data_IF_262955666162
#
_entry.id   IF_262955666162
#
_cell.length_a   1.000
_cell.length_b   1.000
_cell.length_c   1.000
_cell.angle_alpha   90.00
_cell.angle_beta   90.00
_cell.angle_gamma   90.00
#
_symmetry.space_group_name_H-M   'P 1'
#
loop_
_entity.id
_entity.type
_entity.pdbx_description
1 polymer ?
#
# COMPACT_ATOMS: atom_id res chain seq x y z
N UNK A 1 28.00 11.42 12.07
CA UNK A 1 27.42 10.83 10.86
C UNK A 1 28.56 10.04 10.23
N UNK A 2 28.91 8.88 9.88
CA UNK A 2 29.49 7.81 9.15
C UNK A 2 29.09 8.34 7.49
N UNK A 3 29.60 8.72 6.62
CA UNK A 3 29.15 8.62 5.54
C UNK A 3 29.48 7.54 5.30
N UNK A 4 28.32 7.02 4.58
CA UNK A 4 27.79 5.54 3.66
C UNK A 4 29.31 5.94 2.43
N UNK A 5 30.54 5.07 2.47
CA UNK A 5 31.52 5.08 1.72
C UNK A 5 30.64 4.20 0.65
N UNK A 6 30.96 3.89 -0.43
CA UNK A 6 30.10 3.59 -1.49
C UNK A 6 28.81 3.14 -1.52
N UNK A 7 27.86 4.21 -1.35
CA UNK A 7 26.46 4.36 -1.15
C UNK A 7 25.67 4.24 -3.51
N UNK A 8 26.83 4.15 -3.98
CA UNK A 8 26.75 4.08 -5.24
C UNK A 8 26.81 2.29 -5.81
N UNK A 9 27.58 1.53 -5.12
CA UNK A 9 27.87 0.33 -5.08
C UNK A 9 26.63 -0.15 -4.61
N UNK A 10 26.13 0.06 -3.41
CA UNK A 10 24.82 -0.68 -2.37
C UNK A 10 23.51 -0.13 -3.23
N UNK A 11 23.35 0.71 -3.64
CA UNK A 11 21.87 1.58 -4.51
C UNK A 11 21.99 0.09 -5.70
N UNK A 12 23.36 0.03 -6.33
CA UNK A 12 23.50 -1.27 -7.44
C UNK A 12 23.41 -2.29 -6.98
N UNK A 13 23.76 -2.87 -5.52
CA UNK A 13 23.11 -3.89 -5.49
C UNK A 13 21.51 -4.13 -5.03
N UNK A 14 21.23 -3.21 -4.56
CA UNK A 14 19.57 -3.08 -4.27
C UNK A 14 18.97 -3.10 -5.19
N UNK A 15 19.23 -2.52 -6.67
CA UNK A 15 19.01 -2.44 -8.08
C UNK A 15 18.66 -4.10 -8.06
N UNK A 16 19.02 -5.26 -7.73
CA UNK A 16 19.18 -6.87 -7.80
C UNK A 16 17.98 -7.05 -6.81
N UNK A 17 17.46 -6.39 -5.87
CA UNK A 17 16.18 -6.82 -5.17
C UNK A 17 15.33 -5.84 -5.38
N UNK A 18 15.41 -5.48 -6.23
CA UNK A 18 14.07 -4.62 -6.87
C UNK A 18 12.97 -5.78 -7.19
N UNK A 19 11.25 -5.23 -6.26
CA UNK A 19 10.53 -5.94 -6.28
C UNK A 19 9.63 -5.80 -7.60
N UNK A 20 9.64 -6.31 -8.68
CA UNK A 20 8.59 -6.36 -9.89
C UNK A 20 7.68 -7.52 -9.49
N UNK A 21 5.99 -6.59 -8.63
CA UNK A 21 5.38 -7.61 -8.29
C UNK A 21 4.50 -8.49 -9.53
N UNK A 22 4.63 -7.69 -10.43
CA UNK A 22 3.87 -8.30 -11.39
C UNK A 22 4.54 -9.57 -12.87
N UNK A 23 6.04 -9.21 -12.52
CA UNK A 23 7.08 -10.45 -12.78
C UNK A 23 7.81 -10.98 -12.07
N UNK A 24 7.94 -11.05 -10.90
CA UNK A 24 8.87 -11.82 -10.49
C UNK A 24 7.50 -13.14 -9.64
N UNK A 25 8.40 -14.62 -9.50
CA UNK A 25 7.91 -15.11 -8.75
C UNK A 25 7.16 -15.07 -7.49
N UNK A 26 6.32 -15.78 -6.86
CA UNK A 26 5.52 -15.37 -5.46
C UNK A 26 6.75 -15.59 -4.23
N UNK A 27 7.62 -17.20 -5.27
CA UNK A 27 8.67 -17.41 -3.72
C UNK A 27 10.01 -16.26 -3.76
N UNK A 28 10.29 -15.77 -5.19
CA UNK A 28 11.29 -14.96 -5.40
C UNK A 28 10.84 -13.29 -4.86
N UNK A 29 9.59 -13.21 -4.49
CA UNK A 29 8.95 -12.15 -4.04
C UNK A 29 9.36 -12.18 -2.66
N UNK A 30 8.91 -13.40 -2.23
CA UNK A 30 9.19 -13.83 -0.10
C UNK A 30 10.90 -13.47 -0.03
N UNK A 31 11.63 -14.20 -0.50
CA UNK A 31 12.75 -14.58 -0.26
C UNK A 31 13.42 -12.88 -0.80
N UNK A 32 12.87 -12.18 -0.91
CA UNK A 32 13.31 -10.14 -1.93
C UNK A 32 13.17 -9.40 -0.72
N UNK A 33 11.80 -9.89 -0.24
CA UNK A 33 10.80 -9.09 0.74
C UNK A 33 11.75 -9.38 2.40
N UNK A 34 12.14 -10.65 2.45
CA UNK A 34 12.71 -11.18 3.39
C UNK A 34 14.16 -10.49 3.53
N UNK A 35 15.08 -10.43 2.88
CA UNK A 35 16.35 -10.04 2.90
C UNK A 35 16.23 -8.49 2.42
N UNK A 36 15.50 -7.74 2.17
CA UNK A 36 15.63 -6.66 2.30
C UNK A 36 15.09 -5.82 3.75
N UNK A 37 14.02 -6.97 4.49
CA UNK A 37 13.81 -6.91 6.26
C UNK A 37 14.50 -7.15 6.61
N UNK A 38 15.60 -7.80 6.97
CA UNK A 38 16.84 -8.51 7.49
C UNK A 38 17.78 -7.32 7.18
N UNK A 39 18.03 -6.75 6.21
CA UNK A 39 19.23 -5.86 5.75
C UNK A 39 18.88 -4.59 6.67
N UNK A 40 17.34 -3.68 6.59
CA UNK A 40 16.28 -2.48 7.18
C UNK A 40 16.92 -2.90 8.79
N UNK A 41 17.00 -3.94 9.31
CA UNK A 41 17.33 -4.23 10.95
C UNK A 41 18.28 -4.41 10.97
N UNK A 42 19.12 -5.14 10.30
CA UNK A 42 20.98 -5.57 10.89
C UNK A 42 21.45 -4.27 10.41
N UNK A 43 21.40 -3.52 9.22
CA UNK A 43 22.31 -2.53 9.20
C UNK A 43 21.88 -1.41 8.99
N UNK A 44 22.30 -0.27 9.82
CA UNK A 44 21.78 1.33 10.49
C UNK A 44 21.94 2.08 8.95
N UNK A 45 22.95 1.76 7.80
CA UNK A 45 23.48 2.68 6.89
C UNK A 45 22.47 2.16 5.53
N UNK A 46 22.06 0.89 5.47
CA UNK A 46 21.08 0.03 4.71
C UNK A 46 19.83 0.33 4.75
N UNK A 47 19.28 0.57 5.84
CA UNK A 47 17.66 1.03 6.66
C UNK A 47 16.93 1.97 5.41
N UNK A 48 17.85 3.22 5.22
CA UNK A 48 16.89 3.69 4.87
C UNK A 48 16.27 3.06 2.69
N UNK A 49 17.83 2.73 2.55
CA UNK A 49 17.59 2.08 1.32
C UNK A 49 16.86 0.76 1.01
N UNK A 50 16.93 -0.25 1.90
CA UNK A 50 16.20 -0.86 1.99
C UNK A 50 14.62 -1.14 2.14
N UNK A 51 14.18 0.04 3.34
CA UNK A 51 12.93 0.62 3.65
C UNK A 51 12.71 1.24 2.34
N UNK A 52 13.48 1.37 1.37
CA UNK A 52 12.93 2.54 -0.03
C UNK A 52 12.54 1.61 -0.86
N UNK A 53 13.21 0.24 -1.01
CA UNK A 53 12.64 -1.02 -1.70
C UNK A 53 11.88 -1.67 -1.63
N UNK A 54 11.30 -1.85 -0.08
CA UNK A 54 10.19 -2.69 0.73
C UNK A 54 9.13 -1.77 -0.01
N UNK A 55 9.39 -0.30 0.32
CA UNK A 55 7.84 0.15 0.37
C UNK A 55 7.33 0.53 -1.22
N UNK A 56 8.85 0.43 -2.42
CA UNK A 56 8.19 0.81 -3.53
C UNK A 56 7.21 0.51 -4.27
N UNK A 57 6.98 -0.96 -3.92
CA UNK A 57 6.17 -2.01 -4.73
C UNK A 57 5.64 -2.72 -3.96
N UNK A 58 4.07 -1.76 -3.57
CA UNK A 58 3.33 -2.57 -2.44
C UNK A 58 1.95 -3.52 -3.00
N UNK A 59 1.18 -4.18 -2.73
CA UNK A 59 0.50 -4.83 -2.72
C UNK A 59 -0.87 -4.64 -2.22
N UNK A 60 -0.50 -3.68 -0.68
CA UNK A 60 -1.76 -3.26 0.60
C UNK A 60 -1.16 -2.27 1.07
N UNK A 61 -2.12 -1.04 1.74
CA UNK A 61 -1.63 0.22 2.21
C UNK A 61 -1.78 -0.21 3.64
N UNK A 62 -2.09 -1.12 4.02
CA UNK A 62 -2.42 -1.55 5.66
C UNK A 62 -1.22 -1.80 6.69
N UNK A 63 -0.22 -1.85 6.25
CA UNK A 63 0.91 -1.63 6.65
C UNK A 63 1.00 0.16 7.51
N UNK A 64 0.67 0.45 6.80
CA UNK A 64 -0.18 2.45 7.61
C UNK A 64 -0.56 2.31 8.61
N UNK A 65 -1.73 1.48 8.91
CA UNK A 65 -2.51 1.68 10.00
C UNK A 65 -1.38 1.18 11.48
N UNK A 66 -0.65 0.01 11.34
CA UNK A 66 0.48 -0.33 12.27
C UNK A 66 1.11 1.10 12.45
N UNK A 67 1.39 1.79 11.64
CA UNK A 67 2.62 3.34 11.47
C UNK A 67 1.57 4.36 12.65
N UNK A 68 0.26 4.25 12.02
CA UNK A 68 -0.58 5.12 12.58
C UNK A 68 -1.02 4.70 14.31
N UNK A 69 -0.82 4.09 14.73
CA UNK A 69 -1.18 3.20 15.75
C UNK A 69 -0.17 2.70 16.81
N UNK A 70 1.18 2.79 16.57
CA UNK A 70 2.05 2.69 16.96
C UNK A 70 2.43 3.77 18.33
N UNK A 71 2.41 3.36 19.44
CA UNK A 71 2.12 4.17 20.75
C UNK A 71 3.68 4.20 21.79
N UNK A 72 4.96 4.02 20.37
CA UNK A 72 6.29 4.23 21.37
C UNK A 72 6.69 6.09 21.24
N UNK A 73 5.68 6.48 20.36
CA UNK A 73 6.07 8.30 20.44
C UNK A 73 4.59 9.07 21.70
N UNK A 74 4.38 8.58 21.89
CA UNK A 74 3.28 9.17 23.05
C UNK A 74 3.48 8.88 24.55
N UNK A 75 4.07 9.38 25.12
CA UNK A 75 4.44 9.87 26.69
C UNK A 75 3.48 9.62 27.61
N UNK A 76 2.31 9.15 27.14
CA UNK A 76 1.30 9.95 28.23
C UNK A 76 0.34 8.77 28.53
N UNK A 77 0.39 8.08 29.56
CA UNK A 77 -0.43 7.67 30.21
C UNK A 77 -1.36 7.26 30.82
N UNK A 78 -2.08 8.12 29.58
CA UNK A 78 -3.54 7.44 29.18
C UNK A 78 -4.12 6.38 28.40
N UNK A 79 -4.92 5.75 28.86
CA UNK A 79 -5.35 4.32 27.84
C UNK A 79 -5.17 4.67 26.25
N UNK A 80 -4.46 4.93 25.38
CA UNK A 80 -4.28 5.14 23.94
C UNK A 80 -5.11 4.36 23.11
N UNK A 81 -6.15 5.21 22.80
CA UNK A 81 -7.10 4.64 21.61
C UNK A 81 -6.08 4.69 20.28
N UNK A 82 -6.91 3.55 19.58
CA UNK A 82 -5.68 3.55 18.32
C UNK A 82 -6.34 4.69 17.61
N UNK A 83 -5.35 5.38 16.83
CA UNK A 83 -5.69 6.41 15.35
C UNK A 83 -6.71 5.74 14.82
N UNK A 84 -6.29 4.65 14.17
CA UNK A 84 -7.52 4.23 13.27
C UNK A 84 -8.01 2.95 13.94
N UNK A 85 -9.29 2.45 13.96
CA UNK A 85 -10.14 2.22 14.64
C UNK A 85 -10.97 1.18 13.53
N UNK A 86 -10.60 0.30 12.74
CA UNK A 86 -11.46 -0.79 12.14
C UNK A 86 -13.56 -0.69 12.85
N UNK A 87 -14.65 -0.77 12.45
CA UNK A 87 -15.70 -0.20 12.89
C UNK A 87 -16.73 -0.82 12.12
N UNK A 88 -17.66 -1.47 12.19
CA UNK A 88 -18.49 -2.09 11.15
C UNK A 88 -18.55 -1.55 9.80
N UNK A 89 -17.61 -1.78 9.19
CA UNK A 89 -16.95 -2.08 7.39
C UNK A 89 -16.17 -0.50 7.57
N UNK A 90 -15.67 0.36 8.27
CA UNK A 90 -14.99 1.77 7.66
C UNK A 90 -13.85 1.76 9.05
N UNK A 91 -13.06 2.54 8.83
CA UNK A 91 -11.82 3.13 8.93
C UNK A 91 -12.46 4.57 9.51
N UNK A 92 -12.15 4.14 11.12
CA UNK A 92 -13.02 5.47 11.88
C UNK A 92 -11.57 6.00 12.49
N UNK A 93 -11.70 7.29 12.22
CA UNK A 93 -10.52 8.00 12.96
C UNK A 93 -10.79 8.78 14.06
N UNK A 94 -9.93 8.22 15.21
CA UNK A 94 -10.03 8.88 16.51
C UNK A 94 -10.08 10.21 16.30
N UNK A 95 -11.03 11.16 17.37
CA UNK A 95 -10.69 12.40 17.86
C UNK A 95 -9.31 13.07 17.70
N UNK A 96 -9.10 13.81 16.72
CA UNK A 96 -7.53 14.23 17.16
C UNK A 96 -7.78 16.37 16.99
N UNK A 97 -6.75 16.23 17.52
CA UNK A 97 -6.80 18.01 17.70
C UNK A 97 -6.64 18.41 16.23
N UNK A 98 -5.88 19.36 15.76
CA UNK A 98 -5.13 20.01 14.28
C UNK A 98 -3.75 19.59 14.63
N UNK A 99 -3.38 19.86 16.00
CA UNK A 99 -1.91 19.61 15.97
C UNK A 99 -1.41 18.02 16.11
N UNK A 100 -2.22 16.85 16.76
CA UNK A 100 -2.10 15.36 16.83
C UNK A 100 -2.26 15.15 14.84
N UNK A 101 -3.06 16.03 14.27
CA UNK A 101 -3.16 15.64 12.63
C UNK A 101 -1.80 15.91 12.23
N UNK A 102 -0.99 16.89 11.77
CA UNK A 102 0.01 17.29 11.94
C UNK A 102 0.83 16.40 11.95
N UNK A 103 0.99 15.83 13.39
CA UNK A 103 2.20 14.66 13.58
C UNK A 103 1.79 13.72 13.34
N UNK A 104 0.42 13.09 12.76
CA UNK A 104 0.13 11.87 11.99
C UNK A 104 0.75 11.58 11.05
N UNK A 105 0.68 13.21 9.75
CA UNK A 105 0.97 13.54 8.53
C UNK A 105 2.28 13.46 8.74
N UNK A 106 3.47 13.75 9.84
CA UNK A 106 4.57 13.28 9.55
C UNK A 106 5.05 12.15 9.81
N UNK A 107 4.17 10.98 10.61
CA UNK A 107 4.85 9.82 10.64
C UNK A 107 4.79 9.20 9.27
N UNK A 108 3.72 9.41 8.65
CA UNK A 108 3.17 8.36 7.72
C UNK A 108 3.70 8.84 6.25
N UNK A 109 3.93 10.05 6.03
CA UNK A 109 4.05 10.60 4.98
C UNK A 109 5.98 10.30 4.44
N UNK A 110 6.70 10.14 5.28
CA UNK A 110 8.23 9.21 5.00
C UNK A 110 7.98 7.90 4.14
N UNK A 111 6.29 7.33 4.70
CA UNK A 111 6.31 5.92 3.78
C UNK A 111 5.49 5.98 2.92
N UNK A 112 4.57 6.81 2.38
CA UNK A 112 4.08 7.10 1.62
C UNK A 112 4.39 7.42 0.63
N UNK A 113 4.89 8.37 1.00
CA UNK A 113 5.81 8.91 -0.32
C UNK A 113 7.17 7.72 -0.82
N UNK A 114 7.56 6.89 -0.20
CA UNK A 114 8.04 5.71 -0.65
C UNK A 114 7.35 4.74 -1.91
N UNK A 115 6.00 5.10 -2.16
CA UNK A 115 5.63 4.01 -2.49
C UNK A 115 5.31 4.42 -4.01
N UNK A 116 5.98 3.86 -5.16
CA UNK A 116 5.65 3.91 -6.83
C UNK A 116 4.78 3.20 -7.26
N UNK A 117 4.89 2.21 -6.91
CA UNK A 117 4.05 1.01 -7.54
C UNK A 117 2.91 0.41 -6.47
N UNK A 118 1.84 0.13 -6.76
CA UNK A 118 0.54 -0.48 -6.16
C UNK A 118 0.29 -1.05 -7.12
N UNK A 119 0.36 -2.83 -6.70
CA UNK A 119 -0.04 -4.13 -7.64
C UNK A 119 -1.33 -4.87 -6.68
N UNK A 120 -2.48 -4.94 -7.28
CA UNK A 120 -3.13 -5.32 -6.28
C UNK A 120 -3.98 -6.69 -7.24
N UNK A 121 -3.39 -8.02 -7.33
CA UNK A 121 -3.47 -9.42 -7.80
C UNK A 121 -5.14 -9.75 -7.91
N UNK A 122 -5.82 -9.08 -7.12
CA UNK A 122 -6.87 -9.44 -6.66
C UNK A 122 -7.64 -8.24 -6.24
N UNK A 123 -9.25 -7.66 -6.53
CA UNK A 123 -9.75 -6.04 -6.26
C UNK A 123 -9.33 -5.85 -4.56
N UNK A 124 -9.01 -4.69 -4.77
CA UNK A 124 -8.34 -4.37 -3.39
C UNK A 124 -10.06 -4.68 -2.17
N UNK A 125 -9.86 -5.57 -1.06
CA UNK A 125 -10.43 -5.79 -0.01
C UNK A 125 -11.76 -4.36 0.38
N UNK A 126 -12.42 -4.35 1.06
CA UNK A 126 -13.19 -3.80 1.86
C UNK A 126 -12.34 -2.28 2.54
N UNK A 127 -11.93 -3.68 3.23
CA UNK A 127 -11.01 -2.85 4.18
C UNK A 127 -9.73 -1.49 3.69
N UNK A 128 -9.07 -2.50 2.67
CA UNK A 128 -8.85 -1.55 1.77
C UNK A 128 -8.72 -0.12 1.06
N UNK A 129 -9.92 -0.40 0.68
CA UNK A 129 -10.31 0.68 0.01
C UNK A 129 -11.07 1.97 1.06
N UNK A 130 -11.30 1.32 2.43
CA UNK A 130 -12.00 2.13 2.97
C UNK A 130 -10.91 2.79 4.27
N UNK A 131 -9.85 2.37 3.90
CA UNK A 131 -8.35 2.97 4.49
C UNK A 131 -7.90 4.01 3.82
N UNK A 132 -7.83 3.90 2.40
CA UNK A 132 -7.72 5.29 1.17
C UNK A 132 -8.53 6.23 1.34
N UNK A 133 -10.20 5.84 1.64
CA UNK A 133 -10.79 7.27 1.94
C UNK A 133 -10.25 8.18 3.71
N UNK A 134 -10.62 6.60 5.14
CA UNK A 134 -10.30 7.50 5.76
C UNK A 134 -8.70 8.39 5.59
N UNK A 135 -7.73 7.90 5.06
CA UNK A 135 -6.25 8.13 4.50
C UNK A 135 -6.97 9.50 3.53
N UNK A 136 -7.71 9.75 2.82
CA UNK A 136 -7.63 10.89 2.42
C UNK A 136 -8.38 11.78 2.86
N UNK A 137 -9.27 11.84 3.92
CA UNK A 137 -9.25 12.57 4.65
C UNK A 137 -8.61 13.48 5.82
N UNK A 138 -7.67 13.14 6.04
CA UNK A 138 -6.48 13.56 6.59
C UNK A 138 -6.38 15.02 5.51
N UNK A 139 -6.63 15.78 6.04
CA UNK A 139 -6.38 17.81 5.04
C UNK A 139 -4.93 17.39 4.96
N UNK A 140 -4.65 17.61 4.12
CA UNK A 140 -2.96 17.81 3.67
C UNK A 140 -2.24 16.28 3.46
N UNK A 141 -2.59 15.05 2.99
CA UNK A 141 -2.55 13.89 2.54
C UNK A 141 -2.86 13.19 1.25
N UNK A 142 -3.27 13.87 0.57
CA UNK A 142 -3.75 13.73 -1.02
C UNK A 142 -2.73 14.81 -1.32
N UNK A 143 -2.28 14.08 -2.78
CA UNK A 143 -2.71 12.42 -2.82
C UNK A 143 -1.49 11.63 -2.23
N UNK A 144 -2.46 10.33 -1.26
CA UNK A 144 -2.17 9.75 -0.78
C UNK A 144 -0.78 9.17 -1.08
N UNK A 145 -0.59 8.62 -2.12
CA UNK A 145 0.85 8.14 -2.15
C UNK A 145 1.46 9.40 -3.74
N UNK A 146 2.34 10.51 -3.09
CA UNK A 146 2.52 11.66 -3.89
C UNK A 146 3.54 11.23 -5.12
N UNK A 147 4.33 10.29 -4.73
CA UNK A 147 5.42 9.42 -5.83
C UNK A 147 4.82 8.31 -6.50
N UNK A 148 3.40 7.63 -6.32
CA UNK A 148 2.29 6.54 -7.12
C UNK A 148 2.86 6.88 -8.65
N UNK A 149 3.22 5.94 -9.56
CA UNK A 149 3.81 6.19 -10.63
C UNK A 149 2.87 4.80 -11.32
N UNK A 150 2.58 3.60 -11.15
CA UNK A 150 2.51 2.66 -10.99
C UNK A 150 1.24 2.26 -10.67
N UNK A 151 -0.35 1.75 -10.86
CA UNK A 151 -1.05 1.29 -10.32
C UNK A 151 -1.67 -0.03 -11.39
N UNK A 152 -1.94 -1.05 -10.44
CA UNK A 152 -1.94 -2.51 -11.71
C UNK A 152 -3.22 -2.93 -10.15
N UNK A 153 -4.47 -2.88 -10.77
CA UNK A 153 -5.32 -3.63 -10.56
C UNK A 153 -6.28 -4.68 -11.59
N UNK A 154 -6.34 -5.90 -10.85
CA UNK A 154 -7.37 -6.96 -11.18
C UNK A 154 -8.52 -7.15 -11.03
N UNK A 155 -9.79 -6.29 -11.46
CA UNK A 155 -10.93 -6.30 -11.38
C UNK A 155 -12.02 -7.34 -12.07
N UNK A 156 -12.58 -8.07 -11.25
CA UNK A 156 -13.85 -8.54 -11.41
C UNK A 156 -14.65 -8.61 -11.88
N UNK A 157 -16.09 -9.45 -12.53
CA UNK A 157 -17.09 -8.79 -12.81
C UNK A 157 -17.97 -7.66 -12.17
N UNK A 158 -17.64 -8.45 -10.55
CA UNK A 158 -18.84 -7.98 -9.56
C UNK A 158 -17.92 -6.62 -9.20
N UNK A 159 -17.08 -6.38 -8.62
CA UNK A 159 -15.81 -5.04 -8.57
C UNK A 159 -15.89 -3.94 -9.55
N UNK A 160 -16.58 -4.24 -10.75
CA UNK A 160 -16.65 -2.98 -11.46
C UNK A 160 -17.19 -1.98 -11.49
N UNK A 161 -18.32 -2.46 -10.53
CA UNK A 161 -19.07 -1.15 -9.60
C UNK A 161 -18.68 -0.39 -9.00
N UNK A 162 -17.41 -0.89 -8.30
CA UNK A 162 -16.13 -0.24 -7.18
C UNK A 162 -15.33 0.57 -7.55
N UNK A 163 -14.99 0.70 -9.04
CA UNK A 163 -14.04 1.21 -9.68
C UNK A 163 -13.58 2.77 -9.39
N UNK A 164 -15.13 3.53 -9.15
CA UNK A 164 -14.91 5.06 -8.34
C UNK A 164 -14.04 5.05 -6.99
N UNK A 165 -13.74 4.02 -6.25
CA UNK A 165 -13.09 3.74 -4.74
C UNK A 165 -11.39 4.54 -5.00
N UNK A 166 -11.22 4.08 -5.97
CA UNK A 166 -9.54 4.27 -6.29
C UNK A 166 -9.49 5.59 -6.53
N UNK A 167 -10.39 6.79 -6.98
CA UNK A 167 -10.17 7.96 -7.01
C UNK A 167 -8.64 8.72 -5.79
N UNK A 168 -9.07 8.52 -4.29
CA UNK A 168 -7.58 9.07 -3.85
C UNK A 168 -6.44 8.46 -4.09
N UNK A 169 -6.31 7.59 -4.72
CA UNK A 169 -4.95 7.50 -5.59
C UNK A 169 -4.26 7.62 -6.74
N UNK A 170 -5.63 7.72 -7.79
CA UNK A 170 -5.67 8.00 -9.44
C UNK A 170 -5.45 9.78 -8.97
N UNK A 171 -5.46 10.59 -8.01
CA UNK A 171 -5.42 12.17 -7.85
C UNK A 171 -3.20 12.50 -7.35
N UNK A 172 -3.18 10.95 -7.43
CA UNK A 172 -1.08 10.97 -7.99
C UNK A 172 -1.04 12.08 -9.03
N UNK A 173 -0.45 13.25 -9.03
CA UNK A 173 0.53 13.57 -9.77
C UNK A 173 1.78 12.74 -10.88
N UNK A 174 2.02 12.52 -10.08
CA UNK A 174 3.31 11.13 -10.52
C UNK A 174 2.87 9.79 -11.24
N UNK A 175 1.41 9.50 -11.44
CA UNK A 175 0.67 8.65 -12.05
C UNK A 175 1.01 8.39 -13.49
N UNK A 176 2.02 7.33 -14.10
CA UNK A 176 2.60 6.76 -15.54
C UNK A 176 1.60 5.74 -15.86
N UNK A 177 1.28 5.08 -15.13
CA UNK A 177 0.80 3.60 -15.83
C UNK A 177 -0.41 3.29 -15.04
N UNK A 178 -1.55 3.10 -15.60
CA UNK A 178 -2.63 2.08 -15.23
C UNK A 178 -3.00 0.82 -15.50
N UNK A 179 -3.07 -0.11 -15.18
CA UNK A 179 -3.39 -1.35 -15.85
C UNK A 179 -4.74 -2.02 -15.22
N UNK A 180 -5.00 -2.14 -15.60
CA UNK A 180 -6.61 -2.96 -15.42
C UNK A 180 -6.58 -4.37 -15.95
N UNK A 181 -6.34 -5.76 -15.02
CA UNK A 181 -6.33 -6.64 -15.67
C UNK A 181 -8.12 -7.47 -15.55
N UNK A 182 -8.22 -7.94 -16.38
CA UNK A 182 -9.79 -8.64 -16.19
C UNK A 182 -9.17 -10.27 -15.20
N UNK A 183 -10.40 -10.43 -14.34
CA UNK A 183 -9.72 -11.44 -13.71
C UNK A 183 -10.42 -12.46 -14.96
N UNK A 184 -9.90 -13.76 -15.11
CA UNK A 184 -9.98 -14.72 -16.18
C UNK A 184 -11.21 -15.42 -15.53
N UNK A 185 -12.14 -15.62 -14.40
CA UNK A 185 -13.22 -16.07 -14.03
C UNK A 185 -14.57 -15.25 -14.17
N UNK A 186 -13.75 -13.74 -15.01
CA UNK A 186 -14.82 -12.83 -15.48
C UNK A 186 -15.50 -13.34 -17.12
N UNK A 187 -14.36 -13.95 -17.59
CA UNK A 187 -14.54 -14.24 -18.63
C UNK A 187 -15.33 -15.61 -18.98
N UNK A 188 -15.91 -16.64 -18.24
CA UNK A 188 -16.47 -17.90 -18.51
C UNK A 188 -18.08 -17.21 -18.66
N UNK A 189 -18.47 -17.58 -19.93
CA UNK A 189 -20.19 -17.46 -20.19
C UNK A 189 -20.67 -18.55 -19.32
N UNK A 190 -21.38 -18.40 -18.19
CA UNK A 190 -22.31 -19.78 -17.54
C UNK A 190 -22.82 -20.15 -18.48
N UNK A 191 -22.30 -20.91 -19.34
CA UNK A 191 -23.32 -22.12 -20.04
C UNK A 191 -24.34 -22.96 -19.16
N UNK A 192 -25.49 -22.25 -19.68
CA UNK A 192 -26.65 -23.08 -18.69
C UNK A 192 -26.61 -24.11 -19.48
N UNK A 193 -27.08 -24.91 -18.76
CA UNK A 193 -27.48 -26.62 -18.86
C UNK A 193 -28.40 -27.06 -19.73
N UNK A 194 -28.58 -27.02 -21.11
CA UNK A 194 -28.99 -27.11 -21.89
C UNK A 194 -30.68 -27.97 -21.76
N UNK A 195 -30.89 -28.56 -20.23
CA UNK A 195 -31.77 -29.20 -19.52
C UNK A 195 -33.19 -28.47 -19.17
N UNK A 196 -32.93 -27.45 -19.44
CA UNK A 196 -34.10 -26.58 -19.23
C UNK A 196 -34.65 -25.83 -20.35
N UNK A 197 -34.86 -26.22 -21.46
CA UNK A 197 -35.46 -26.35 -22.35
C UNK A 197 -36.43 -27.51 -22.96
N UNK A 198 -37.07 -28.10 -22.10
CA UNK A 198 -38.01 -28.75 -22.87
C UNK A 198 -38.89 -29.04 -21.36
N UNK A 199 -39.86 -28.10 -21.75
CA UNK A 199 -41.38 -28.60 -21.15
C UNK A 199 -42.36 -28.12 -22.18
#
# INVERSE_FOLDING_TARGET
MQSIHHKDVWMEIMYHFKLFLSEDKPSDIKVKKHTLLSLALTNRNLTDIALNELWRSMSSLMPIVCILNDTTTTSSSAAVTPVLRWNRDYWEIGSLSSNANKCLVSRISPYLSRVESLHFSVFPSLDEYMLWHALSTFEQILPICPRLRELSISIDAKSASWAYNVTPLVASRSLKRIKLDASPDALQPKWLPLSSWTH
#
